data_IF_829123987894
#
_entry.id   IF_829123987894
#
_cell.length_a   1.000
_cell.length_b   1.000
_cell.length_c   1.000
_cell.angle_alpha   90.00
_cell.angle_beta   90.00
_cell.angle_gamma   90.00
#
_symmetry.space_group_name_H-M   'P 1'
#
loop_
_entity.id
_entity.type
_entity.pdbx_description
1 polymer ?
#
# COMPACT_ATOMS: atom_id res chain seq x y z
N UNK A 1 -10.60 -0.22 4.89
CA UNK A 1 -9.96 -0.48 6.17
C UNK A 1 -9.80 0.59 7.21
N UNK A 2 -10.02 1.25 8.09
CA UNK A 2 -9.83 1.97 8.92
C UNK A 2 -9.20 1.92 10.36
N UNK A 3 -8.35 2.70 10.61
CA UNK A 3 -7.82 2.63 12.33
C UNK A 3 -9.37 2.30 13.35
N UNK A 4 -10.53 2.68 13.37
CA UNK A 4 -11.59 2.69 13.61
C UNK A 4 -11.83 0.98 13.39
N UNK A 5 -12.24 0.52 12.60
CA UNK A 5 -12.27 -0.79 12.58
C UNK A 5 -11.39 -1.80 13.10
N UNK A 6 -10.21 -0.99 13.20
CA UNK A 6 -9.56 -1.66 14.36
C UNK A 6 -9.97 -1.70 15.93
N UNK A 7 -10.03 -0.60 16.02
CA UNK A 7 -10.73 -0.36 17.43
C UNK A 7 -11.62 -1.27 17.95
N UNK A 8 -12.73 -1.18 16.61
CA UNK A 8 -14.13 -1.75 16.65
C UNK A 8 -14.37 -3.50 17.10
N UNK A 9 -12.92 -4.20 17.86
CA UNK A 9 -13.54 -5.69 17.58
C UNK A 9 -14.55 -6.72 17.28
N UNK A 10 -15.73 -5.91 17.32
CA UNK A 10 -16.86 -7.16 16.95
C UNK A 10 -17.30 -7.57 15.42
N UNK A 11 -16.72 -6.47 14.56
CA UNK A 11 -16.48 -6.79 13.10
C UNK A 11 -15.26 -7.77 13.06
N UNK A 12 -14.65 -8.12 13.52
CA UNK A 12 -13.21 -9.14 13.37
C UNK A 12 -12.57 -8.60 12.08
N UNK A 13 -12.90 -7.00 11.40
CA UNK A 13 -12.34 -7.46 9.93
C UNK A 13 -10.74 -7.31 9.92
N UNK A 14 -10.12 -7.12 10.91
CA UNK A 14 -8.59 -7.53 10.76
C UNK A 14 -8.45 -8.95 11.15
N UNK A 15 -8.84 -9.32 11.56
CA UNK A 15 -8.52 -10.89 11.52
C UNK A 15 -9.05 -11.53 10.78
N UNK A 16 -10.03 -11.29 9.91
CA UNK A 16 -10.45 -12.03 8.43
C UNK A 16 -9.50 -11.31 7.70
N UNK A 17 -8.78 -10.17 7.28
CA UNK A 17 -7.77 -10.04 6.81
C UNK A 17 -6.74 -10.51 6.46
N UNK A 18 -6.39 -10.90 7.96
CA UNK A 18 -5.14 -11.30 8.18
C UNK A 18 -5.26 -12.90 7.84
N UNK A 19 -6.14 -13.47 7.60
CA UNK A 19 -6.83 -14.92 7.44
C UNK A 19 -6.46 -14.89 5.41
N UNK A 20 -7.04 -13.48 4.91
CA UNK A 20 -7.61 -13.51 3.84
C UNK A 20 -6.26 -12.99 3.18
N UNK A 21 -5.17 -12.88 3.61
CA UNK A 21 -3.84 -12.69 3.26
C UNK A 21 -2.60 -12.76 3.39
N UNK A 22 -2.95 -13.73 4.46
CA UNK A 22 -1.50 -14.73 4.86
C UNK A 22 -1.18 -15.58 3.95
N UNK A 23 0.11 -15.86 3.53
CA UNK A 23 0.64 -16.75 2.72
C UNK A 23 1.07 -17.68 3.15
N UNK A 24 1.49 -17.61 4.33
CA UNK A 24 1.93 -18.67 5.12
C UNK A 24 1.54 -19.38 5.95
N UNK A 25 1.50 -20.88 6.48
CA UNK A 25 0.64 -21.78 7.53
C UNK A 25 1.84 -22.30 8.52
N UNK A 26 1.61 -21.80 9.58
CA UNK A 26 2.47 -21.96 10.97
C UNK A 26 4.26 -22.05 10.67
N UNK A 27 4.33 -20.57 9.58
CA UNK A 27 5.42 -20.60 9.58
C UNK A 27 6.05 -21.22 7.98
N UNK A 28 5.18 -21.90 7.57
CA UNK A 28 5.39 -22.29 6.35
C UNK A 28 4.64 -21.99 4.96
N UNK A 29 5.74 -21.42 3.84
CA UNK A 29 5.05 -21.00 2.61
C UNK A 29 3.67 -21.55 2.00
N UNK A 30 2.61 -21.13 1.94
CA UNK A 30 1.47 -22.13 1.43
C UNK A 30 1.86 -22.06 -0.11
N UNK A 31 2.16 -23.43 -0.81
CA UNK A 31 2.32 -23.50 -2.04
C UNK A 31 1.45 -23.34 -3.13
N UNK A 32 0.75 -23.03 -2.65
CA UNK A 32 -0.49 -23.00 -4.00
C UNK A 32 -1.04 -21.46 -3.87
N UNK A 33 -0.92 -20.48 -2.18
CA UNK A 33 -1.32 -19.50 -2.42
C UNK A 33 -2.67 -19.34 -2.05
N UNK A 34 -3.51 -18.96 -2.25
CA UNK A 34 -5.30 -18.70 -1.88
C UNK A 34 -6.36 -19.28 -1.67
N UNK A 35 -5.91 -20.53 -1.46
CA UNK A 35 -6.85 -21.80 -1.61
C UNK A 35 -7.72 -21.78 -0.46
N UNK A 36 -6.75 -20.92 0.84
CA UNK A 36 -7.39 -21.00 2.18
C UNK A 36 -8.73 -19.87 2.24
N UNK A 37 -8.83 -18.89 0.77
CA UNK A 37 -9.78 -18.07 1.21
C UNK A 37 -11.14 -18.40 0.70
N UNK A 38 -11.45 -19.65 0.21
CA UNK A 38 -12.24 -20.68 -0.75
C UNK A 38 -12.63 -20.88 0.66
N UNK A 39 -12.53 -20.85 1.83
CA UNK A 39 -13.27 -21.10 3.09
C UNK A 39 -14.02 -20.37 3.66
N UNK A 40 -13.85 -18.86 3.52
CA UNK A 40 -14.50 -18.08 3.72
C UNK A 40 -15.67 -18.32 2.76
N UNK A 41 -17.04 -18.26 3.39
CA UNK A 41 -18.36 -18.56 3.27
C UNK A 41 -18.83 -17.72 2.37
N UNK A 42 -18.68 -16.02 2.59
CA UNK A 42 -18.84 -14.99 1.68
C UNK A 42 -18.14 -15.33 0.34
N UNK A 43 -16.77 -15.17 0.75
CA UNK A 43 -16.10 -15.63 -0.53
C UNK A 43 -16.57 -16.60 -1.86
N UNK A 44 -16.83 -17.31 -0.92
CA UNK A 44 -17.05 -19.16 -1.51
C UNK A 44 -18.22 -18.77 -1.98
N UNK A 45 -19.31 -17.98 -1.14
CA UNK A 45 -21.11 -18.04 -2.35
C UNK A 45 -20.71 -16.73 -3.37
N UNK A 46 -19.93 -15.49 -3.88
CA UNK A 46 -19.75 -14.95 -4.57
C UNK A 46 -19.22 -15.69 -5.72
N UNK A 47 -17.98 -16.72 -5.74
CA UNK A 47 -17.86 -17.48 -6.35
C UNK A 47 -18.41 -18.44 -7.12
N UNK A 48 -19.37 -19.12 -6.65
CA UNK A 48 -20.24 -20.07 -7.13
C UNK A 48 -21.28 -19.61 -7.61
N UNK A 49 -21.56 -18.40 -7.23
CA UNK A 49 -22.76 -17.64 -8.22
C UNK A 49 -22.32 -16.71 -9.22
N UNK A 50 -20.87 -16.70 -9.14
CA UNK A 50 -20.42 -15.83 -10.54
C UNK A 50 -19.99 -15.98 -11.84
N UNK A 51 -20.34 -15.73 -13.05
CA UNK A 51 -19.98 -16.84 -13.94
C UNK A 51 -18.60 -15.66 -14.53
N UNK A 52 -17.94 -15.40 -13.39
CA UNK A 52 -17.13 -14.27 -13.79
C UNK A 52 -15.74 -15.29 -13.69
N UNK A 53 -14.63 -14.96 -14.98
CA UNK A 53 -13.14 -15.86 -15.17
C UNK A 53 -12.37 -15.48 -13.48
N UNK A 54 -12.31 -14.23 -13.27
CA UNK A 54 -11.16 -13.58 -12.29
C UNK A 54 -12.25 -12.87 -11.65
N UNK A 55 -12.17 -12.59 -10.02
CA UNK A 55 -12.80 -12.24 -9.37
C UNK A 55 -11.86 -11.27 -8.14
N UNK A 56 -11.68 -10.40 -8.07
CA UNK A 56 -10.62 -9.23 -7.64
C UNK A 56 -11.10 -9.37 -6.23
N UNK A 57 -10.58 -9.44 -5.08
CA UNK A 57 -10.34 -9.23 -3.79
C UNK A 57 -9.74 -7.54 -3.31
N UNK A 58 -10.99 -6.71 -3.20
CA UNK A 58 -9.90 -5.23 -3.39
C UNK A 58 -10.55 -4.84 -2.00
N UNK A 59 -9.22 -4.44 -1.53
CA UNK A 59 -9.03 -3.82 -0.08
C UNK A 59 -8.92 -2.16 0.30
N UNK A 60 -9.94 -1.24 0.46
CA UNK A 60 -9.52 0.03 0.90
C UNK A 60 -9.56 0.61 1.97
N UNK A 61 -8.21 1.16 2.11
CA UNK A 61 -7.31 1.24 3.57
C UNK A 61 -7.13 2.64 3.58
N UNK A 62 -7.31 3.50 5.07
CA UNK A 62 -6.60 4.35 5.72
C UNK A 62 -5.01 3.52 5.53
N UNK A 63 -3.92 4.67 5.66
CA UNK A 63 -2.31 4.48 6.29
C UNK A 63 -2.19 3.29 7.08
N UNK A 64 -3.42 2.82 8.23
CA UNK A 64 -3.66 2.30 8.83
C UNK A 64 -2.65 0.41 8.26
N UNK A 65 -2.26 0.12 6.94
CA UNK A 65 -1.81 -0.66 6.38
C UNK A 65 -0.44 -0.59 6.12
N UNK A 66 -0.44 0.36 6.46
CA UNK A 66 1.71 0.90 6.22
C UNK A 66 2.25 0.16 7.84
N UNK A 67 1.40 0.42 8.79
CA UNK A 67 1.98 -0.43 10.49
C UNK A 67 1.40 -1.60 10.67
N UNK A 68 2.43 -2.49 10.77
CA UNK A 68 2.06 -3.74 12.14
C UNK A 68 1.44 -5.09 11.60
N UNK A 69 1.04 -4.49 10.18
CA UNK A 69 0.41 -5.79 9.43
C UNK A 69 1.81 -7.09 8.77
N UNK A 70 0.86 -7.89 8.68
CA UNK A 70 1.75 -8.88 7.26
C UNK A 70 1.01 -9.82 6.14
N UNK A 71 0.17 -8.66 5.73
CA UNK A 71 -0.90 -8.44 4.18
C UNK A 71 0.43 -9.45 3.48
N UNK A 72 -0.39 -10.08 2.52
CA UNK A 72 0.71 -9.91 1.19
C UNK A 72 -0.40 -9.92 -0.21
N UNK A 73 -0.65 -8.70 -0.54
CA UNK A 73 -1.25 -8.29 -1.34
C UNK A 73 -0.68 -8.52 -2.84
N UNK A 74 -1.43 -9.02 -4.42
CA UNK A 74 -0.90 -9.00 -5.53
C UNK A 74 -0.40 -7.98 -6.13
N UNK A 75 -1.15 -6.68 -5.65
CA UNK A 75 -1.02 -5.69 -6.47
C UNK A 75 -1.28 -4.48 -5.65
N UNK A 76 -1.13 -3.22 -5.57
CA UNK A 76 -1.50 -2.04 -4.93
C UNK A 76 -1.87 -0.46 -5.76
N UNK A 77 -2.68 -0.07 -5.39
CA UNK A 77 -2.49 1.41 -5.91
C UNK A 77 -2.32 2.12 -4.73
N UNK A 78 -1.45 3.09 -4.54
CA UNK A 78 -0.50 3.76 -3.19
C UNK A 78 -0.69 5.38 -3.19
N UNK A 79 -1.64 5.89 -2.16
CA UNK A 79 -1.88 7.42 -2.70
C UNK A 79 -0.99 8.00 -1.54
N UNK A 80 -0.08 7.98 -1.85
CA UNK A 80 1.15 8.02 -1.38
C UNK A 80 1.54 9.67 -0.69
N UNK A 81 1.79 9.73 0.88
CA UNK A 81 1.99 11.40 1.70
C UNK A 81 3.39 11.25 1.47
N UNK A 82 4.16 10.41 1.40
CA UNK A 82 5.28 10.60 2.00
C UNK A 82 6.39 9.14 0.93
N UNK A 83 7.57 9.39 0.87
CA UNK A 83 8.43 8.15 0.62
C UNK A 83 8.00 6.84 1.42
N UNK A 84 8.42 7.35 2.97
CA UNK A 84 8.17 6.26 3.57
C UNK A 84 6.73 5.45 3.62
N UNK A 85 5.38 6.24 3.37
CA UNK A 85 4.41 5.60 3.07
C UNK A 85 4.44 4.52 1.92
N UNK A 86 5.52 5.29 0.85
CA UNK A 86 5.35 4.08 -0.43
C UNK A 86 6.26 2.95 0.17
N UNK A 87 7.35 2.99 0.56
CA UNK A 87 8.23 2.08 1.03
C UNK A 87 7.71 1.11 1.79
N UNK A 88 6.62 1.46 2.82
CA UNK A 88 5.55 0.12 4.05
C UNK A 88 5.07 -0.17 2.80
N UNK A 89 3.73 0.60 2.39
CA UNK A 89 2.49 0.09 1.50
C UNK A 89 3.05 -0.89 0.30
N UNK A 90 4.35 -0.47 0.00
CA UNK A 90 4.73 -1.49 -1.23
C UNK A 90 5.48 -2.69 -0.68
N UNK A 91 5.87 -2.84 0.57
CA UNK A 91 6.32 -3.75 1.27
C UNK A 91 5.24 -4.76 2.15
N UNK A 92 4.46 -4.84 1.70
CA UNK A 92 2.97 -5.52 2.12
C UNK A 92 2.61 -6.31 0.19
N UNK A 93 3.08 -5.66 -0.55
CA UNK A 93 3.01 -6.30 -1.86
C UNK A 93 3.91 -7.42 -2.57
N UNK A 94 3.15 -8.46 -2.86
CA UNK A 94 4.68 -9.93 -3.01
C UNK A 94 5.45 -9.80 -1.97
N UNK A 95 5.19 -9.95 -0.44
CA UNK A 95 5.60 -9.95 0.65
C UNK A 95 6.52 -11.00 0.65
N UNK A 96 5.78 -12.45 0.96
CA UNK A 96 6.40 -13.51 0.98
C UNK A 96 6.44 -14.39 0.37
N UNK A 97 6.25 -14.09 -0.94
CA UNK A 97 6.00 -15.22 -2.12
C UNK A 97 7.85 -15.56 -2.93
N UNK A 98 8.64 -14.41 -2.63
CA UNK A 98 9.92 -14.44 -3.24
C UNK A 98 9.94 -14.62 -4.84
N UNK A 99 8.72 -14.37 -5.80
CA UNK A 99 8.52 -14.12 -7.00
C UNK A 99 9.41 -13.34 -7.40
N UNK A 100 9.76 -13.12 -8.41
CA UNK A 100 10.49 -12.14 -9.39
C UNK A 100 9.38 -11.58 -10.15
N UNK A 101 8.81 -10.06 -9.69
CA UNK A 101 8.05 -9.39 -10.44
C UNK A 101 7.93 -9.43 -11.54
N UNK A 102 7.10 -9.97 -13.07
CA UNK A 102 7.61 -9.85 -14.41
C UNK A 102 7.00 -8.46 -14.65
N UNK A 103 5.94 -7.70 -14.15
CA UNK A 103 5.41 -6.85 -14.78
C UNK A 103 4.85 -5.70 -13.52
N UNK A 104 5.08 -4.38 -13.57
CA UNK A 104 4.83 -3.50 -12.59
C UNK A 104 3.59 -4.15 -11.85
N UNK A 105 3.85 -4.13 -10.79
CA UNK A 105 2.13 -4.79 -9.43
C UNK A 105 2.02 -3.41 -8.74
N UNK A 106 2.74 -2.07 -8.86
CA UNK A 106 2.19 -1.54 -7.85
C UNK A 106 2.07 -0.01 -8.72
N UNK A 107 1.32 0.68 -8.45
CA UNK A 107 0.70 1.95 -9.04
C UNK A 107 0.49 3.01 -8.30
N UNK A 108 1.06 4.25 -8.21
CA UNK A 108 1.55 5.65 -7.81
C UNK A 108 1.83 6.75 -8.51
N UNK A 109 -0.21 7.43 -8.16
CA UNK A 109 -0.38 8.53 -9.07
C UNK A 109 0.42 9.53 -8.30
N UNK A 110 0.99 9.96 -9.84
CA UNK A 110 1.74 11.35 -9.84
C UNK A 110 1.41 12.10 -8.89
N UNK A 111 -0.07 12.60 -8.90
CA UNK A 111 -0.03 13.26 -7.93
C UNK A 111 -1.14 12.72 -7.09
N UNK A 112 -1.45 13.21 -5.40
CA UNK A 112 -1.82 12.55 -4.47
C UNK A 112 -3.38 13.06 -4.81
N UNK A 113 -4.46 12.35 -3.76
CA UNK A 113 -5.60 13.00 -3.49
C UNK A 113 -5.88 14.65 -2.99
N UNK A 114 -5.04 14.66 -1.93
CA UNK A 114 -4.58 16.17 -1.35
C UNK A 114 -4.55 17.45 -2.52
N UNK A 115 -3.51 17.04 -3.06
CA UNK A 115 -3.40 18.06 -4.09
C UNK A 115 -3.83 18.26 -5.04
N UNK A 116 -5.09 17.16 -5.74
CA UNK A 116 -6.16 17.01 -6.48
C UNK A 116 -7.19 17.77 -6.05
N UNK A 117 -7.24 17.26 -4.83
CA UNK A 117 -8.46 18.08 -4.27
C UNK A 117 -8.12 19.56 -3.58
N UNK A 118 -7.09 20.19 -3.47
CA UNK A 118 -7.02 21.56 -3.20
C UNK A 118 -6.82 22.31 -5.03
N UNK A 119 -6.76 21.86 -5.55
CA UNK A 119 -6.40 22.21 -6.56
C UNK A 119 -6.95 23.59 -7.37
N UNK A 120 -8.64 23.41 -7.34
CA UNK A 120 -9.98 24.31 -7.47
C UNK A 120 -9.81 25.29 -6.23
N UNK A 121 -8.78 25.26 -5.41
CA UNK A 121 -8.90 26.53 -4.58
C UNK A 121 -8.60 28.21 -5.10
N UNK A 122 -9.61 29.08 -4.32
CA UNK A 122 -8.96 30.27 -5.56
C UNK A 122 -7.62 30.75 -4.45
N UNK A 123 -7.19 30.17 -3.70
CA UNK A 123 -6.11 30.35 -2.50
C UNK A 123 -4.81 29.18 -2.74
N UNK A 124 -4.18 28.59 -3.62
CA UNK A 124 -3.28 27.72 -3.41
C UNK A 124 -2.94 28.12 -2.10
N UNK A 125 -2.94 28.12 -0.76
CA UNK A 125 -2.36 27.59 0.55
C UNK A 125 -1.48 26.09 0.43
N UNK A 126 -0.50 26.58 0.24
CA UNK A 126 0.90 26.20 0.36
C UNK A 126 0.99 25.43 1.02
N UNK A 127 0.01 24.55 1.42
CA UNK A 127 -0.52 23.02 2.02
C UNK A 127 0.91 22.10 1.10
N UNK A 128 1.85 21.92 1.55
CA UNK A 128 2.49 20.77 0.73
C UNK A 128 1.87 19.30 1.26
N UNK A 129 1.56 18.62 0.13
CA UNK A 129 1.22 17.45 -0.09
C UNK A 129 2.02 16.28 0.02
N UNK A 130 3.29 16.15 -0.20
CA UNK A 130 4.35 15.71 -0.01
C UNK A 130 5.16 16.19 1.14
N UNK A 131 5.50 15.99 2.53
CA UNK A 131 6.37 16.24 3.43
C UNK A 131 8.04 15.15 3.49
N UNK A 132 8.18 15.71 3.84
CA UNK A 132 9.49 14.69 4.39
C UNK A 132 9.55 14.10 5.35
N UNK A 133 10.03 12.92 5.87
CA UNK A 133 9.76 11.88 7.10
C UNK A 133 9.85 12.63 8.28
N UNK A 134 8.71 12.64 9.40
CA UNK A 134 8.97 12.94 10.78
C UNK A 134 8.71 15.00 10.21
N UNK A 135 8.04 15.03 9.31
CA UNK A 135 7.70 16.63 9.52
C UNK A 135 6.10 16.71 8.93
N UNK A 136 5.39 15.88 9.17
CA UNK A 136 3.88 15.42 8.16
C UNK A 136 2.82 16.70 8.74
N UNK A 137 3.48 17.12 10.05
CA UNK A 137 2.35 18.18 10.70
C UNK A 137 3.02 19.51 10.37
N UNK A 138 4.11 19.77 9.71
CA UNK A 138 4.84 21.20 10.12
C UNK A 138 4.66 22.47 8.87
N UNK A 139 3.70 23.56 9.31
CA UNK A 139 3.60 24.23 7.76
C UNK A 139 4.97 24.97 7.41
N UNK A 140 6.05 24.76 7.92
CA UNK A 140 7.47 25.20 7.48
C UNK A 140 7.94 25.23 6.54
N UNK A 141 7.43 25.99 5.19
CA UNK A 141 8.48 25.91 3.76
C UNK A 141 9.67 24.98 3.69
N UNK A 142 10.51 25.78 5.10
CA UNK A 142 12.21 25.20 4.95
C UNK A 142 11.84 23.24 4.82
N UNK A 143 11.29 22.97 5.17
CA UNK A 143 10.96 21.16 5.49
C UNK A 143 10.47 20.55 4.36
N UNK A 144 9.56 21.24 3.73
CA UNK A 144 8.40 20.89 2.70
C UNK A 144 9.18 20.83 1.05
N UNK A 145 9.29 19.93 0.34
CA UNK A 145 9.42 19.38 -1.37
C UNK A 145 9.08 20.78 -2.18
N UNK A 146 9.89 21.13 -2.66
CA UNK A 146 10.10 22.26 -3.73
C UNK A 146 8.40 21.93 -4.67
N UNK A 147 8.65 20.55 -5.46
CA UNK A 147 7.63 19.90 -6.36
C UNK A 147 6.52 19.20 -4.97
N UNK A 148 5.35 19.39 -5.55
CA UNK A 148 4.65 18.40 -5.50
C UNK A 148 4.61 17.01 -6.55
N UNK A 149 5.20 16.76 -7.72
CA UNK A 149 5.03 16.37 -8.54
C UNK A 149 5.41 15.19 -8.56
N UNK A 150 5.51 13.68 -8.11
CA UNK A 150 6.29 12.60 -7.71
C UNK A 150 6.79 12.00 -8.96
N UNK A 151 6.63 12.51 -10.15
CA UNK A 151 7.52 12.05 -11.30
C UNK A 151 8.74 12.80 -11.29
N UNK A 152 8.77 14.09 -10.33
CA UNK A 152 10.21 15.15 -10.27
C UNK A 152 10.74 14.31 -9.00
N UNK A 153 9.60 13.87 -8.22
CA UNK A 153 10.17 13.71 -6.72
C UNK A 153 11.06 12.79 -6.53
N UNK A 154 10.65 11.42 -7.45
CA UNK A 154 11.14 9.94 -7.71
C UNK A 154 12.23 9.76 -8.24
N UNK A 155 13.21 8.70 -8.13
CA UNK A 155 14.50 8.36 -9.08
C UNK A 155 14.05 7.36 -10.25
N UNK A 156 12.82 7.93 -10.88
CA UNK A 156 12.22 7.37 -12.15
C UNK A 156 13.44 6.70 -13.27
N UNK A 157 13.46 4.94 -13.69
CA UNK A 157 14.32 5.01 -15.00
C UNK A 157 13.18 4.25 -15.70
N UNK A 158 13.20 4.53 -16.93
CA UNK A 158 12.27 4.31 -18.15
C UNK A 158 10.78 4.14 -17.43
N UNK A 159 10.34 5.16 -16.91
CA UNK A 159 9.28 5.28 -16.30
C UNK A 159 8.34 3.87 -15.30
N UNK A 160 9.58 3.32 -14.71
CA UNK A 160 9.43 2.61 -13.75
C UNK A 160 10.51 3.05 -12.51
N UNK A 161 9.97 2.70 -11.41
CA UNK A 161 10.76 2.75 -9.71
C UNK A 161 10.40 1.15 -9.02
N UNK A 162 11.99 0.74 -9.07
CA UNK A 162 12.00 -0.22 -8.08
C UNK A 162 12.03 0.08 -6.69
N UNK A 163 11.00 -0.12 -5.71
CA UNK A 163 10.72 0.08 -4.30
C UNK A 163 11.58 -1.10 -3.29
N UNK A 164 12.63 -0.59 -3.36
CA UNK A 164 13.18 -1.70 -2.45
C UNK A 164 14.01 -1.38 -0.95
N UNK A 165 13.02 -2.12 0.24
CA UNK A 165 13.14 -1.33 1.49
C UNK A 165 14.24 -2.14 2.28
N UNK A 166 15.39 -2.79 1.06
CA UNK A 166 16.56 -3.18 2.10
C UNK A 166 17.49 -2.66 2.47
N UNK A 167 17.65 -3.08 4.06
CA UNK A 167 19.03 -1.96 4.36
C UNK A 167 20.26 -2.14 3.79
N UNK A 168 20.59 -1.26 3.76
CA UNK A 168 21.70 -0.67 3.07
C UNK A 168 23.22 -0.13 3.40
N UNK A 169 23.91 -1.02 4.44
CA UNK A 169 24.84 -0.31 4.99
C UNK A 169 26.11 -0.88 4.43
N UNK A 170 26.87 0.62 3.87
CA UNK A 170 27.91 0.20 3.53
C UNK A 170 29.03 -0.40 4.33
N UNK A 171 29.78 -1.87 3.93
CA UNK A 171 30.77 -2.19 5.00
C UNK A 171 31.84 -1.46 5.31
N UNK A 172 32.44 -0.34 4.36
CA UNK A 172 33.55 0.21 4.01
C UNK A 172 33.42 1.57 5.07
N UNK A 173 32.68 1.80 5.46
CA UNK A 173 32.52 3.54 6.32
C UNK A 173 33.05 3.26 7.76
#
# INVERSE_FOLDING_TARGET
YHVHDWLISRFHKEKRLDFLLTRHKNGTKRPTGNEHIYTDEEILSIVQTSNAIDIPLIVIATPVEEVGRDHDFDWAIIDASSVQSIVQTAGRVNRHRLNIVQHPNIVIPQFNYKYCANKDRTQPKKQAVFNRPGYEGYVDTKKQYKSQDLSQLLPWSNNELVVDARLRFNANT
#
